data_IF_875472067780
#
_entry.id   IF_875472067780
#
_cell.length_a   1.000
_cell.length_b   1.000
_cell.length_c   1.000
_cell.angle_alpha   90.00
_cell.angle_beta   90.00
_cell.angle_gamma   90.00
#
_symmetry.space_group_name_H-M   'P 1'
#
loop_
_entity.id
_entity.type
_entity.pdbx_description
1 polymer ?
#
# COMPACT_ATOMS: atom_id res chain seq x y z
N UNK A 1 -8.96 -8.85 21.83
CA UNK A 1 -10.15 -9.95 22.08
C UNK A 1 -10.07 -10.32 20.43
N UNK A 2 -9.18 -10.99 19.63
CA UNK A 2 -9.23 -11.35 18.34
C UNK A 2 -9.65 -12.44 18.38
N UNK A 3 -10.10 -13.34 17.46
CA UNK A 3 -9.88 -14.47 16.67
C UNK A 3 -9.74 -15.53 16.05
N UNK A 4 -8.90 -16.76 16.13
CA UNK A 4 -7.80 -17.29 14.97
C UNK A 4 -8.90 -17.99 14.21
N UNK A 5 -8.16 -17.93 13.05
CA UNK A 5 -9.05 -18.21 12.02
C UNK A 5 -7.62 -19.15 11.10
N UNK A 6 -7.70 -20.09 10.96
CA UNK A 6 -6.70 -20.90 10.27
C UNK A 6 -5.38 -20.87 10.99
N UNK A 7 -5.16 -20.79 11.95
CA UNK A 7 -3.61 -20.48 12.30
C UNK A 7 -3.39 -18.91 12.32
N UNK A 8 -3.94 -18.18 11.70
CA UNK A 8 -3.79 -16.82 11.19
C UNK A 8 -4.71 -16.10 12.31
N UNK A 9 -4.62 -15.71 13.40
CA UNK A 9 -4.52 -14.31 14.41
C UNK A 9 -4.91 -13.16 13.87
N UNK A 10 -6.50 -13.29 13.18
CA UNK A 10 -7.24 -12.29 12.69
C UNK A 10 -7.98 -11.19 13.87
N UNK A 11 -7.35 -9.95 13.34
CA UNK A 11 -7.99 -8.75 14.42
C UNK A 11 -6.99 -8.81 15.61
N UNK A 12 -5.35 -9.04 15.31
CA UNK A 12 -4.72 -8.53 16.73
C UNK A 12 -4.39 -7.00 16.96
N UNK A 13 -5.18 -6.67 17.63
CA UNK A 13 -5.18 -5.23 18.32
C UNK A 13 -3.64 -5.19 19.43
N UNK A 14 -2.95 -5.82 19.30
CA UNK A 14 -1.66 -5.81 19.79
C UNK A 14 -0.67 -5.22 19.06
N UNK A 15 -0.66 -5.60 18.04
CA UNK A 15 0.43 -4.92 16.81
C UNK A 15 -0.03 -3.99 16.34
N UNK A 16 -0.36 -2.90 16.84
CA UNK A 16 -0.89 -1.79 15.87
C UNK A 16 0.47 -1.14 15.02
N UNK A 17 1.32 -1.59 15.45
CA UNK A 17 3.15 -0.85 14.41
C UNK A 17 2.79 -2.45 13.44
N UNK A 18 2.32 -3.26 13.14
CA UNK A 18 2.58 -3.96 12.19
C UNK A 18 1.58 -3.71 11.29
N UNK A 19 0.46 -3.57 11.13
CA UNK A 19 -0.41 -2.84 10.07
C UNK A 19 -0.25 -1.18 9.74
N UNK A 20 0.31 -0.57 10.69
CA UNK A 20 0.72 0.50 10.24
C UNK A 20 1.75 0.54 9.04
N UNK A 21 2.60 -0.38 9.39
CA UNK A 21 4.23 -0.51 8.45
C UNK A 21 3.36 -0.93 6.90
N UNK A 22 2.74 -2.21 7.31
CA UNK A 22 1.81 -2.66 5.86
C UNK A 22 1.16 -1.85 5.03
N UNK A 23 0.12 -0.70 5.61
CA UNK A 23 -0.17 0.72 5.45
C UNK A 23 0.69 1.67 4.59
N UNK A 24 1.75 1.96 5.70
CA UNK A 24 2.70 2.63 5.13
C UNK A 24 3.48 2.43 3.99
N UNK A 25 3.48 1.37 3.28
CA UNK A 25 4.62 0.45 2.43
C UNK A 25 3.33 0.59 1.00
N UNK A 26 2.06 0.24 1.23
CA UNK A 26 1.03 0.30 0.09
C UNK A 26 0.71 2.20 -0.27
N UNK A 27 0.74 3.07 1.02
CA UNK A 27 0.78 4.45 0.36
C UNK A 27 2.07 4.54 -0.30
N UNK A 28 3.23 4.45 -0.03
CA UNK A 28 4.40 5.18 -0.83
C UNK A 28 4.37 4.39 -2.37
N UNK A 29 3.77 2.98 -2.36
CA UNK A 29 3.72 2.21 -3.94
C UNK A 29 2.96 3.32 -4.46
N UNK A 30 1.63 4.19 -4.01
CA UNK A 30 0.34 4.17 -4.55
C UNK A 30 0.71 5.78 -5.06
N UNK A 31 2.03 6.17 -3.89
CA UNK A 31 2.29 8.01 -4.47
C UNK A 31 3.14 7.56 -5.62
N UNK A 32 4.28 6.37 -5.19
CA UNK A 32 5.12 6.33 -6.47
C UNK A 32 4.76 6.49 -8.01
N UNK A 33 3.18 5.19 -7.68
CA UNK A 33 2.98 4.93 -9.47
C UNK A 33 1.99 6.28 -9.75
N UNK A 34 1.18 7.41 -8.68
CA UNK A 34 0.58 8.23 -9.41
C UNK A 34 1.67 9.35 -9.96
N UNK A 35 2.85 9.46 -9.02
CA UNK A 35 4.41 10.39 -9.77
C UNK A 35 4.28 9.82 -11.48
N UNK A 36 4.57 8.48 -11.08
CA UNK A 36 4.58 8.07 -12.40
C UNK A 36 3.81 8.11 -13.92
N UNK A 37 2.78 7.78 -13.35
CA UNK A 37 1.19 8.27 -14.38
C UNK A 37 1.33 9.93 -14.33
N UNK A 38 2.04 10.84 -13.37
CA UNK A 38 1.26 12.16 -13.35
C UNK A 38 2.68 12.88 -14.60
N UNK A 39 4.08 12.12 -14.82
CA UNK A 39 5.05 12.33 -15.56
C UNK A 39 4.76 11.79 -16.65
N UNK A 40 3.94 10.58 -17.15
CA UNK A 40 3.64 10.36 -18.17
C UNK A 40 2.80 10.66 -19.23
N UNK A 41 1.95 11.38 -17.90
CA UNK A 41 0.56 12.21 -18.49
C UNK A 41 1.26 14.03 -18.86
N UNK A 42 2.11 14.34 -17.94
CA UNK A 42 2.80 15.93 -18.69
C UNK A 42 3.74 15.58 -19.96
N UNK A 43 4.91 14.96 -19.96
CA UNK A 43 5.65 14.26 -20.74
C UNK A 43 5.03 12.97 -21.64
N UNK A 44 4.01 13.59 -22.22
CA UNK A 44 3.57 12.68 -23.44
C UNK A 44 4.41 12.32 -24.06
N UNK A 45 4.75 10.83 -24.48
CA UNK A 45 5.44 10.42 -25.38
C UNK A 45 4.94 10.65 -26.69
N UNK A 46 5.84 11.34 -27.59
CA UNK A 46 5.58 11.83 -28.85
C UNK A 46 4.80 10.35 -29.26
N UNK A 47 3.73 10.67 -30.01
CA UNK A 47 3.26 9.28 -30.55
C UNK A 47 4.06 9.59 -31.91
N UNK A 48 4.70 8.06 -32.11
CA UNK A 48 5.79 7.34 -33.31
C UNK A 48 4.55 7.05 -33.90
#
# INVERSE_FOLDING_TARGET
>A
MGFDILGFHVWDLSQPFGYFEAFSGIIVVLLCAAIAFGLLRYFRPPKM
#
